data_IF_878694705359
#
_entry.id   IF_878694705359
#
_cell.length_a   1.000
_cell.length_b   1.000
_cell.length_c   1.000
_cell.angle_alpha   90.00
_cell.angle_beta   90.00
_cell.angle_gamma   90.00
#
_symmetry.space_group_name_H-M   'P 1'
#
loop_
_entity.id
_entity.type
_entity.pdbx_description
1 polymer ?
#
# COMPACT_ATOMS: atom_id res chain seq x y z
N UNK A 1 67.88 -37.66 18.52
CA UNK A 1 66.62 -37.01 18.46
C UNK A 1 66.44 -37.41 17.68
N UNK A 2 64.63 -38.01 18.07
CA UNK A 2 63.80 -38.59 16.78
C UNK A 2 62.94 -37.63 15.85
N UNK A 3 63.06 -38.04 14.85
CA UNK A 3 62.13 -37.50 13.69
C UNK A 3 61.34 -37.93 13.03
N UNK A 4 60.82 -38.98 14.19
CA UNK A 4 59.80 -40.02 13.58
C UNK A 4 58.55 -40.27 14.33
N UNK A 5 58.69 -39.42 15.89
CA UNK A 5 56.98 -39.09 16.54
C UNK A 5 56.28 -37.72 15.15
N UNK A 6 57.07 -36.71 15.26
CA UNK A 6 56.30 -35.74 14.48
C UNK A 6 55.50 -36.18 13.41
N UNK A 7 56.17 -37.13 12.08
CA UNK A 7 55.62 -37.55 11.09
C UNK A 7 53.90 -38.37 11.50
N UNK A 8 54.17 -38.61 12.52
CA UNK A 8 53.10 -39.84 13.46
C UNK A 8 52.01 -39.08 14.02
N UNK A 9 52.64 -38.18 14.02
CA UNK A 9 51.03 -37.01 14.55
C UNK A 9 50.31 -36.20 13.13
N UNK A 10 51.09 -35.77 12.12
CA UNK A 10 50.29 -35.42 11.04
C UNK A 10 49.24 -36.01 10.29
N UNK A 11 49.65 -37.34 10.68
CA UNK A 11 48.89 -38.67 9.90
C UNK A 11 47.47 -38.83 11.23
N UNK A 12 47.41 -38.71 11.95
CA UNK A 12 46.33 -38.78 13.01
C UNK A 12 45.95 -37.32 13.25
N UNK A 13 45.38 -36.74 12.74
CA UNK A 13 45.31 -34.75 12.61
C UNK A 13 43.35 -34.92 12.46
N UNK A 14 42.57 -35.68 13.08
CA UNK A 14 40.93 -35.84 12.60
C UNK A 14 40.49 -34.23 12.88
N UNK A 15 41.74 -33.25 13.47
CA UNK A 15 40.88 -32.02 13.40
C UNK A 15 40.70 -30.90 11.66
N UNK A 16 42.00 -31.84 10.95
CA UNK A 16 42.01 -31.39 9.69
C UNK A 16 40.61 -31.51 8.81
N UNK A 17 40.22 -32.48 9.03
CA UNK A 17 38.76 -33.11 8.14
C UNK A 17 37.58 -32.37 8.85
N UNK A 18 37.54 -32.00 9.94
CA UNK A 18 36.63 -31.07 10.51
C UNK A 18 36.66 -29.69 10.31
N UNK A 19 37.59 -29.19 10.10
CA UNK A 19 37.62 -27.81 8.85
C UNK A 19 37.48 -27.97 7.75
N UNK A 20 37.44 -29.28 6.85
CA UNK A 20 37.14 -29.08 5.84
C UNK A 20 35.04 -29.17 5.69
N UNK A 21 34.94 -30.16 6.52
CA UNK A 21 33.32 -30.61 6.05
C UNK A 21 32.74 -29.25 6.94
N UNK A 22 33.42 -28.39 8.16
CA UNK A 22 32.68 -27.27 8.83
C UNK A 22 32.52 -25.99 7.29
N UNK A 23 33.48 -26.09 6.56
CA UNK A 23 33.54 -25.70 5.73
C UNK A 23 32.47 -25.04 4.44
N UNK A 24 32.21 -26.35 4.12
CA UNK A 24 31.34 -26.56 3.60
C UNK A 24 29.59 -26.69 3.68
N UNK A 25 29.69 -26.94 5.49
CA UNK A 25 28.31 -26.63 5.94
C UNK A 25 27.95 -25.67 5.96
N UNK A 26 29.27 -24.56 6.23
CA UNK A 26 28.67 -23.16 7.47
C UNK A 26 27.76 -21.98 6.25
N UNK A 27 28.53 -22.53 4.98
CA UNK A 27 27.44 -21.45 3.96
C UNK A 27 26.15 -21.90 3.92
N UNK A 28 25.98 -22.92 4.18
CA UNK A 28 24.56 -23.66 3.97
C UNK A 28 23.87 -23.30 5.08
N UNK A 29 23.91 -23.30 6.33
CA UNK A 29 23.75 -23.12 7.35
C UNK A 29 23.45 -20.93 7.46
N UNK A 30 24.32 -20.73 6.79
CA UNK A 30 24.38 -18.74 6.82
C UNK A 30 23.30 -18.60 5.59
N UNK A 31 23.16 -19.53 4.66
CA UNK A 31 22.48 -19.50 3.84
C UNK A 31 20.18 -19.23 3.90
N UNK A 32 20.74 -20.73 5.16
CA UNK A 32 18.97 -21.03 5.58
C UNK A 32 19.18 -19.90 6.29
N UNK A 33 20.36 -19.36 7.45
CA UNK A 33 19.55 -18.23 8.52
C UNK A 33 19.15 -16.92 7.64
N UNK A 34 19.93 -16.35 6.09
CA UNK A 34 19.34 -14.94 5.62
C UNK A 34 17.91 -15.51 5.40
N UNK A 35 17.31 -16.81 4.15
CA UNK A 35 16.48 -17.31 4.03
C UNK A 35 15.44 -17.28 5.34
N UNK A 36 15.20 -17.63 6.44
CA UNK A 36 14.54 -17.36 7.75
C UNK A 36 14.83 -15.89 8.03
N UNK A 37 15.60 -15.39 7.45
CA UNK A 37 15.58 -13.31 8.05
C UNK A 37 13.96 -12.80 6.66
N UNK A 38 14.14 -13.17 5.47
CA UNK A 38 13.48 -13.04 4.63
C UNK A 38 12.35 -12.99 4.61
N UNK A 39 11.64 -14.03 5.39
CA UNK A 39 10.87 -14.89 5.46
C UNK A 39 9.68 -13.54 6.73
N UNK A 40 11.03 -13.58 7.71
CA UNK A 40 10.35 -12.10 8.68
C UNK A 40 10.32 -10.91 8.30
N UNK A 41 10.72 -10.23 7.32
CA UNK A 41 10.60 -9.09 6.93
C UNK A 41 9.51 -9.08 5.93
N UNK A 42 9.24 -10.36 5.17
CA UNK A 42 8.20 -10.72 4.11
C UNK A 42 6.98 -10.47 5.72
N UNK A 43 7.01 -11.12 6.53
CA UNK A 43 5.75 -11.26 7.37
C UNK A 43 5.34 -9.60 8.12
N UNK A 44 6.42 -9.40 8.18
CA UNK A 44 6.72 -8.01 8.98
C UNK A 44 5.94 -6.80 8.05
N UNK A 45 6.16 -7.20 6.52
CA UNK A 45 5.68 -5.83 5.65
C UNK A 45 4.36 -6.07 5.50
N UNK A 46 3.89 -7.32 5.40
CA UNK A 46 2.39 -7.94 5.59
C UNK A 46 1.38 -7.60 6.29
N UNK A 47 2.05 -7.91 7.31
CA UNK A 47 1.56 -7.01 9.03
C UNK A 47 1.35 -5.43 9.07
N UNK A 48 2.60 -4.89 8.61
CA UNK A 48 2.27 -3.30 8.04
C UNK A 48 1.54 -2.53 7.48
N UNK A 49 1.31 -3.34 5.89
CA UNK A 49 0.21 -3.49 4.90
C UNK A 49 -1.18 -3.34 6.06
N UNK A 50 -1.35 -4.58 6.52
CA UNK A 50 -2.21 -4.80 6.55
C UNK A 50 -2.91 -3.65 7.84
N UNK A 51 -2.46 -3.64 8.36
CA UNK A 51 -2.54 -2.65 9.87
C UNK A 51 -2.57 -1.22 9.39
N UNK A 52 -2.02 -0.63 8.37
CA UNK A 52 -2.20 0.19 7.51
C UNK A 52 -3.62 0.70 7.23
N UNK A 53 -3.96 -0.31 6.53
CA UNK A 53 -5.09 -0.23 5.60
C UNK A 53 -6.39 -0.17 6.75
N UNK A 54 -6.08 -0.73 7.61
CA UNK A 54 -7.24 -0.96 8.82
C UNK A 54 -7.07 0.77 9.27
N UNK A 55 -6.49 1.23 9.06
CA UNK A 55 -6.22 2.89 10.31
C UNK A 55 -6.39 3.52 8.88
N UNK A 56 -6.08 3.46 7.30
CA UNK A 56 -6.84 4.14 6.49
C UNK A 56 -8.55 4.05 6.73
N UNK A 57 -8.70 2.65 6.85
CA UNK A 57 -10.45 2.59 6.45
C UNK A 57 -11.39 3.62 8.02
N UNK A 58 -10.42 3.38 9.28
CA UNK A 58 -10.93 4.62 9.78
C UNK A 58 -10.92 5.59 9.74
N UNK A 59 -9.55 6.28 9.22
CA UNK A 59 -9.88 7.50 8.78
C UNK A 59 -10.83 7.95 7.96
N UNK A 60 -10.85 7.13 6.95
CA UNK A 60 -12.03 7.49 5.64
C UNK A 60 -13.23 7.43 6.42
N UNK A 61 -13.78 6.67 7.32
CA UNK A 61 -15.02 6.50 7.83
C UNK A 61 -15.21 7.65 8.57
N UNK A 62 -13.82 8.78 9.17
CA UNK A 62 -14.22 9.72 9.98
C UNK A 62 -14.16 10.30 9.09
N UNK A 63 -13.74 10.71 8.17
CA UNK A 63 -13.96 11.90 6.79
C UNK A 63 -15.54 11.71 6.79
N UNK A 64 -16.13 10.19 6.08
CA UNK A 64 -17.03 10.16 5.51
C UNK A 64 -18.25 10.88 6.65
N UNK A 65 -18.21 10.81 7.99
CA UNK A 65 -19.40 11.04 8.79
C UNK A 65 -19.30 13.19 9.09
N UNK A 66 -18.04 13.47 8.66
CA UNK A 66 -17.74 15.07 8.81
C UNK A 66 -18.36 15.56 7.20
N UNK A 67 -18.76 14.62 6.12
CA UNK A 67 -18.56 14.98 4.56
C UNK A 67 -18.00 15.76 4.40
N UNK A 68 -16.49 15.29 4.45
CA UNK A 68 -15.49 15.48 3.66
C UNK A 68 -15.65 14.53 3.09
N UNK A 69 -14.75 15.10 1.52
CA UNK A 69 -15.07 14.45 -0.16
C UNK A 69 -13.28 14.61 0.01
N UNK A 70 -12.80 13.50 -0.17
CA UNK A 70 -11.42 12.91 -0.24
C UNK A 70 -11.06 12.86 -1.58
N UNK A 71 -10.35 13.42 -2.60
CA UNK A 71 -9.79 13.16 -4.02
C UNK A 71 -8.79 11.84 -3.76
N UNK A 72 -8.99 11.53 -4.71
CA UNK A 72 -8.31 10.10 -4.27
C UNK A 72 -6.46 10.16 -4.51
N UNK A 73 -5.97 11.64 -4.62
CA UNK A 73 -4.70 11.86 -4.92
C UNK A 73 -4.11 12.24 -3.14
N UNK A 74 -5.42 12.66 -2.85
CA UNK A 74 -5.41 12.79 -1.08
C UNK A 74 -4.99 11.33 -0.18
N UNK A 75 -5.90 10.57 -0.65
CA UNK A 75 -6.02 9.51 0.02
C UNK A 75 -4.81 8.61 -0.22
N UNK A 76 -4.50 8.71 -1.50
CA UNK A 76 -3.28 8.16 -1.84
C UNK A 76 -1.84 8.61 -1.22
N UNK A 77 -1.56 10.06 -1.22
CA UNK A 77 -0.77 11.00 -0.17
C UNK A 77 -0.33 10.44 0.95
N UNK A 78 -2.17 10.39 1.34
CA UNK A 78 -2.33 9.69 2.70
C UNK A 78 -1.65 8.69 3.27
N UNK A 79 -2.55 7.51 2.48
CA UNK A 79 -1.32 6.40 2.49
C UNK A 79 -0.15 6.54 2.70
N UNK A 80 0.40 6.77 1.77
CA UNK A 80 1.63 6.62 1.19
C UNK A 80 2.38 7.41 2.59
N UNK A 81 2.38 8.39 3.18
CA UNK A 81 2.76 9.34 3.93
C UNK A 81 3.01 8.36 5.21
N UNK A 82 1.25 7.71 5.39
CA UNK A 82 1.60 7.11 6.98
C UNK A 82 2.45 5.52 6.65
N UNK A 83 2.62 5.09 5.10
CA UNK A 83 3.00 3.98 4.98
C UNK A 83 4.52 3.69 5.26
N UNK A 84 5.09 5.39 5.04
CA UNK A 84 6.63 5.52 5.22
C UNK A 84 6.82 5.88 6.29
N UNK A 85 6.43 6.22 7.36
CA UNK A 85 6.24 6.88 8.48
C UNK A 85 5.87 5.74 9.71
N UNK A 86 6.36 6.12 10.77
CA UNK A 86 6.53 5.49 12.02
C UNK A 86 4.69 5.14 12.39
N UNK A 87 4.13 3.68 12.76
CA UNK A 87 5.02 3.12 13.39
C UNK A 87 5.20 1.73 12.08
N UNK A 88 5.18 2.03 10.68
CA UNK A 88 4.70 1.25 9.70
C UNK A 88 6.00 0.95 8.81
N UNK A 89 6.73 2.06 8.77
CA UNK A 89 8.42 2.00 8.20
C UNK A 89 8.74 1.35 6.83
N UNK A 90 7.96 1.58 6.27
CA UNK A 90 8.29 1.11 4.74
C UNK A 90 8.82 1.37 4.09
N UNK A 91 9.55 0.83 3.43
CA UNK A 91 10.31 2.07 2.04
C UNK A 91 10.17 2.64 1.01
N UNK A 92 10.37 3.60 0.75
CA UNK A 92 9.31 5.01 -0.12
C UNK A 92 9.58 4.23 -1.36
N UNK A 93 10.92 4.03 -2.03
CA UNK A 93 11.30 3.51 -3.67
C UNK A 93 10.54 2.08 -3.37
N UNK A 94 10.54 1.15 -2.52
CA UNK A 94 9.63 -0.18 -2.80
C UNK A 94 8.00 -0.09 -2.88
N UNK A 95 7.38 0.69 -1.97
CA UNK A 95 5.46 1.19 -2.17
C UNK A 95 5.47 1.95 -3.21
N UNK A 96 4.49 0.93 -3.83
CA UNK A 96 3.35 1.89 -4.65
C UNK A 96 2.20 1.73 -4.05
N UNK A 97 1.62 2.93 -3.94
CA UNK A 97 -0.28 3.01 -3.69
C UNK A 97 -0.61 3.87 -4.27
N UNK A 98 -1.76 3.32 -4.69
CA UNK A 98 -2.95 3.90 -5.76
C UNK A 98 -4.23 3.61 -5.78
N UNK A 99 -5.26 4.22 -6.30
CA UNK A 99 -6.51 4.08 -6.08
C UNK A 99 -7.51 3.71 -7.38
N UNK A 100 -8.05 2.50 -7.52
CA UNK A 100 -8.71 2.25 -8.79
C UNK A 100 -10.27 2.48 -8.08
N UNK A 101 -11.31 2.65 -8.89
CA UNK A 101 -12.72 2.85 -8.69
C UNK A 101 -13.40 1.31 -8.76
N UNK A 102 -13.63 1.01 -7.52
CA UNK A 102 -14.48 -0.36 -7.34
C UNK A 102 -15.73 -0.42 -8.92
N UNK A 103 -15.94 -1.76 -9.22
CA UNK A 103 -16.73 -1.63 -10.65
C UNK A 103 -17.82 -2.02 -9.85
N UNK A 104 -18.69 -1.86 -8.80
CA UNK A 104 -19.62 -1.71 -7.74
C UNK A 104 -20.01 -0.52 -7.36
N UNK A 105 -20.28 0.02 -7.98
CA UNK A 105 -20.75 1.06 -6.93
C UNK A 105 -22.70 1.42 -7.47
N UNK A 106 -22.86 1.37 -5.69
CA UNK A 106 -24.27 0.76 -5.68
C UNK A 106 -25.29 1.26 -4.78
N UNK A 107 -24.29 2.37 -4.28
CA UNK A 107 -25.25 3.13 -3.06
C UNK A 107 -25.11 4.83 -3.91
N UNK A 108 -26.49 5.24 -3.80
CA UNK A 108 -26.68 6.80 -4.00
C UNK A 108 -25.55 7.67 -2.84
N UNK A 109 -24.59 8.63 -3.76
CA UNK A 109 -24.08 9.27 -2.85
C UNK A 109 -22.79 8.69 -2.08
N UNK A 110 -22.40 7.27 -1.85
CA UNK A 110 -21.37 6.46 -1.27
C UNK A 110 -20.60 6.24 -2.55
N UNK A 111 -19.08 6.52 -2.71
CA UNK A 111 -18.47 5.70 -3.44
C UNK A 111 -17.12 4.69 -2.91
N UNK A 112 -17.71 3.46 -3.57
CA UNK A 112 -16.86 2.03 -3.52
C UNK A 112 -15.17 2.30 -4.09
N UNK A 113 -14.30 2.32 -3.67
CA UNK A 113 -12.89 2.84 -3.64
C UNK A 113 -11.96 1.60 -3.77
N UNK A 114 -11.39 1.10 -3.90
CA UNK A 114 -10.61 -0.45 -4.00
C UNK A 114 -8.73 0.57 -3.37
N UNK A 115 -8.34 0.43 -2.18
CA UNK A 115 -7.44 1.20 -2.29
C UNK A 115 -5.97 0.09 -2.33
N UNK A 116 -4.91 -0.05 -3.31
CA UNK A 116 -4.20 -1.04 -3.56
C UNK A 116 -2.17 -0.89 -3.25
N UNK A 117 -1.76 -1.39 -2.48
CA UNK A 117 -0.62 -1.63 -1.95
C UNK A 117 0.32 -2.52 -3.10
N UNK A 118 1.30 -2.06 -3.42
CA UNK A 118 1.93 -2.75 -3.50
C UNK A 118 3.69 -2.58 -3.34
N UNK A 119 4.32 -3.92 -2.53
CA UNK A 119 5.54 -3.27 -1.85
C UNK A 119 6.36 -4.66 -1.93
N UNK A 120 7.85 -4.05 -2.71
CA UNK A 120 8.75 -4.94 -2.96
C UNK A 120 9.56 -5.22 -1.58
N UNK A 121 9.91 -6.60 -0.91
CA UNK A 121 10.51 -6.84 0.16
C UNK A 121 11.52 -7.03 0.08
N UNK A 122 12.95 -5.99 0.33
CA UNK A 122 14.20 -6.27 0.33
C UNK A 122 14.86 -7.99 0.46
N UNK A 123 15.70 -7.95 -0.60
CA UNK A 123 15.93 -9.40 -0.91
C UNK A 123 17.49 -8.95 0.12
N UNK A 124 18.22 -10.28 0.81
CA UNK A 124 19.87 -10.18 1.49
C UNK A 124 20.33 -11.39 0.99
N UNK A 125 19.71 -12.34 -0.13
CA UNK A 125 20.46 -12.55 -0.93
C UNK A 125 20.74 -12.17 -2.29
N UNK A 126 21.82 -11.30 -2.26
CA UNK A 126 21.94 -10.10 -3.34
C UNK A 126 22.83 -11.04 -4.70
N UNK A 127 23.86 -12.68 -3.99
CA UNK A 127 24.07 -13.08 -4.86
C UNK A 127 23.26 -14.14 -5.49
N UNK A 128 22.12 -14.37 -5.26
CA UNK A 128 21.23 -15.48 -5.82
C UNK A 128 20.11 -14.65 -6.62
N UNK A 129 19.54 -15.47 -7.71
CA UNK A 129 18.94 -15.08 -8.79
C UNK A 129 17.32 -14.88 -8.28
N UNK A 130 17.12 -14.99 -7.06
CA UNK A 130 16.00 -15.52 -6.10
C UNK A 130 15.39 -14.44 -6.87
N UNK A 131 13.76 -14.47 -7.12
CA UNK A 131 12.63 -13.58 -7.08
C UNK A 131 12.43 -12.71 -6.20
N UNK A 132 12.51 -11.19 -5.95
CA UNK A 132 12.12 -10.74 -5.13
C UNK A 132 10.76 -10.84 -4.93
N UNK A 133 10.62 -10.64 -3.46
CA UNK A 133 8.95 -11.19 -3.17
C UNK A 133 8.10 -10.17 -2.77
N UNK A 134 7.06 -9.90 -3.79
CA UNK A 134 5.94 -9.07 -3.93
C UNK A 134 5.15 -8.98 -2.87
N UNK A 135 4.76 -8.23 -2.45
CA UNK A 135 3.34 -7.81 -1.23
C UNK A 135 2.26 -7.54 -2.11
N UNK A 136 0.86 -8.47 -2.78
CA UNK A 136 0.45 -7.42 -3.31
C UNK A 136 -1.35 -7.43 -2.19
N UNK A 137 -1.51 -6.30 -1.92
CA UNK A 137 -2.47 -6.20 -1.24
C UNK A 137 -3.73 -4.88 -1.43
N UNK A 138 -4.90 -5.62 -1.79
CA UNK A 138 -5.98 -4.35 -1.77
C UNK A 138 -6.72 -4.35 -0.86
N UNK A 139 -7.62 -3.07 -0.32
CA UNK A 139 -8.50 -2.86 0.07
C UNK A 139 -9.49 -2.17 -0.23
N UNK A 140 -10.81 -2.32 -0.10
CA UNK A 140 -12.05 -1.85 -0.31
C UNK A 140 -12.80 -1.31 0.78
N UNK A 141 -12.65 0.22 0.53
CA UNK A 141 -13.29 1.60 1.21
C UNK A 141 -14.52 2.13 0.99
N UNK A 142 -15.52 2.65 1.75
CA UNK A 142 -16.39 2.96 1.47
C UNK A 142 -16.18 4.93 2.02
N UNK A 143 -16.46 6.06 0.45
CA UNK A 143 -16.48 7.27 0.75
C UNK A 143 -17.04 7.92 0.66
N UNK A 144 -17.85 9.73 0.77
CA UNK A 144 -18.91 9.69 0.17
C UNK A 144 -18.39 10.18 -1.12
N UNK A 145 -19.38 10.17 -1.93
CA UNK A 145 -19.41 10.69 -3.79
C UNK A 145 -18.63 12.11 -3.64
N UNK A 146 -17.89 12.38 -4.76
CA UNK A 146 -17.63 13.69 -4.97
C UNK A 146 -18.88 14.49 -5.57
N UNK A 147 -18.79 15.49 -5.48
CA UNK A 147 -19.88 16.38 -6.04
C UNK A 147 -19.51 16.14 -7.55
N UNK A 148 -20.44 16.24 -8.64
CA UNK A 148 -20.36 15.64 -10.02
C UNK A 148 -19.22 17.33 -10.38
N UNK A 149 -18.41 17.11 -11.33
CA UNK A 149 -17.50 18.37 -12.07
C UNK A 149 -18.23 19.37 -12.57
N UNK A 150 -17.77 20.83 -12.01
CA UNK A 150 -18.55 22.07 -12.38
C UNK A 150 -18.89 22.38 -13.76
N UNK A 151 -18.72 21.87 -14.65
CA UNK A 151 -19.08 21.73 -15.84
C UNK A 151 -20.33 20.78 -16.30
N UNK A 152 -20.97 20.22 -15.47
CA UNK A 152 -22.34 19.69 -15.39
C UNK A 152 -22.94 20.37 -14.19
N UNK A 153 -22.91 21.73 -13.46
CA UNK A 153 -24.09 22.12 -13.21
C UNK A 153 -24.70 22.49 -14.63
N UNK A 154 -25.58 22.42 -15.04
CA UNK A 154 -27.33 22.64 -15.61
C UNK A 154 -27.48 23.74 -15.22
N UNK A 155 -27.15 25.02 -15.99
CA UNK A 155 -27.52 25.97 -15.50
C UNK A 155 -28.92 26.01 -16.20
N UNK A 156 -29.59 26.21 -14.80
CA UNK A 156 -31.27 26.07 -14.65
C UNK A 156 -31.40 28.11 -14.56
N UNK A 157 -31.19 28.55 -15.68
CA UNK A 157 -31.05 29.56 -15.91
C UNK A 157 -31.03 30.26 -17.71
N UNK A 158 -32.94 30.51 -17.67
CA UNK A 158 -32.92 31.08 -19.04
C UNK A 158 -34.42 31.83 -18.89
N UNK A 159 -34.27 33.06 -18.38
CA UNK A 159 -34.73 34.04 -18.46
C UNK A 159 -35.39 34.56 -19.92
N UNK A 160 -36.09 34.16 -20.09
CA UNK A 160 -36.77 34.88 -20.97
C UNK A 160 -38.08 35.47 -20.79
N UNK A 161 -37.52 36.96 -20.29
CA UNK A 161 -38.20 38.66 -20.61
C UNK A 161 -38.43 38.91 -22.32
N UNK A 162 -39.60 39.32 -22.19
CA UNK A 162 -40.03 39.51 -23.72
C UNK A 162 -41.81 40.70 -23.08
N UNK A 163 -41.50 41.87 -23.16
CA UNK A 163 -42.37 42.77 -22.93
C UNK A 163 -42.98 42.42 -24.40
N UNK A 164 -44.56 43.48 -25.06
CA UNK A 164 -45.10 44.54 -24.43
C UNK A 164 -46.81 44.23 -24.51
N UNK A 165 -47.80 45.31 -23.97
CA UNK A 165 -48.70 45.41 -24.78
C UNK A 165 -49.72 44.72 -23.96
N UNK A 166 -50.79 46.20 -23.36
CA UNK A 166 -50.84 47.43 -23.38
C UNK A 166 -52.77 47.36 -23.29
N UNK A 167 -52.79 47.99 -22.08
CA UNK A 167 -54.20 48.51 -22.03
C UNK A 167 -54.62 48.97 -20.67
N UNK A 168 -54.74 50.16 -20.05
CA UNK A 168 -55.56 50.19 -18.77
C UNK A 168 -56.92 50.74 -19.14
N UNK A 169 -58.01 50.07 -18.31
CA UNK A 169 -59.56 50.57 -18.48
C UNK A 169 -60.18 49.95 -17.01
N UNK A 170 -59.79 50.66 -16.28
CA UNK A 170 -61.05 51.38 -15.71
C UNK A 170 -62.21 49.98 -14.51
N UNK A 171 -63.26 50.60 -13.39
CA UNK A 171 -63.33 49.71 -12.52
C UNK A 171 -64.85 49.49 -12.71
N UNK A 172 -65.60 49.25 -11.23
CA UNK A 172 -66.63 49.39 -10.50
C UNK A 172 -67.33 48.05 -10.06
N UNK A 173 -67.74 47.55 -9.16
CA UNK A 173 -68.92 46.84 -8.39
C UNK A 173 -68.98 45.43 -8.01
N UNK A 174 -69.05 44.99 -6.80
CA UNK A 174 -70.53 45.17 -5.79
C UNK A 174 -69.77 44.89 -4.90
#
# INVERSE_FOLDING_TARGET
MSKQGFLNRWRKDETGTTIIEVAILFPVLISMLIGVFQVGLYLQAQNSVRSLAGEMSRYMAVEAQKNNVLTDSQIEIKAFTLAVTAPYMLQADRLQVYIDDSPTQDMDRVRKIDVNMIYDVPSLLGFSKVPVLTLDYTRTVFVPAPPPPEDEAVGTGDGTDGGVDGTPDNPIGT
#
